data_IF_769405257545
#
_entry.id   IF_769405257545
#
_cell.length_a   1.000
_cell.length_b   1.000
_cell.length_c   1.000
_cell.angle_alpha   90.00
_cell.angle_beta   90.00
_cell.angle_gamma   90.00
#
_symmetry.space_group_name_H-M   'P 1'
#
loop_
_entity.id
_entity.type
_entity.pdbx_description
1 polymer ?
#
# COMPACT_ATOMS: atom_id res chain seq x y z
N UNK A 1 -22.09 -4.51 -10.49
CA UNK A 1 -20.53 -4.17 -9.79
C UNK A 1 -19.73 -4.08 -10.21
N UNK A 2 -19.28 -2.53 -9.59
CA UNK A 2 -17.68 -2.69 -10.34
C UNK A 2 -16.19 -2.98 -9.79
N UNK A 3 -15.52 -3.60 -10.66
CA UNK A 3 -14.55 -4.18 -10.42
C UNK A 3 -13.39 -2.80 -10.56
N UNK A 4 -12.58 -3.47 -9.33
CA UNK A 4 -11.69 -2.76 -9.28
C UNK A 4 -10.37 -3.22 -9.41
N UNK A 5 -9.73 -2.72 -10.67
CA UNK A 5 -8.54 -3.02 -10.85
C UNK A 5 -6.88 -2.71 -10.02
N UNK A 6 -6.32 -3.41 -10.10
CA UNK A 6 -5.13 -2.72 -9.05
C UNK A 6 -4.04 -3.23 -9.64
N UNK A 7 -3.26 -1.83 -9.70
CA UNK A 7 -2.26 -1.69 -10.68
C UNK A 7 -0.92 -1.25 -9.71
N UNK A 8 0.12 -2.39 -9.78
CA UNK A 8 1.21 -1.90 -8.92
C UNK A 8 1.84 -1.02 -9.79
N UNK A 9 2.85 -0.53 -8.79
CA UNK A 9 3.64 0.80 -8.96
C UNK A 9 4.77 -0.40 -9.86
N UNK A 10 5.49 -1.07 -9.31
CA UNK A 10 6.32 -1.89 -10.11
C UNK A 10 6.18 -3.21 -10.08
N UNK A 11 6.66 -4.20 -10.57
CA UNK A 11 6.68 -6.07 -10.97
C UNK A 11 8.14 -5.94 -10.94
N UNK A 12 8.88 -6.66 -10.02
CA UNK A 12 10.46 -7.09 -10.10
C UNK A 12 10.48 -8.51 -10.22
N UNK A 13 11.27 -8.94 -10.91
CA UNK A 13 11.74 -10.62 -11.21
C UNK A 13 13.03 -10.76 -10.96
N UNK A 14 13.34 -11.33 -9.55
CA UNK A 14 14.76 -11.80 -8.95
C UNK A 14 15.57 -13.06 -10.09
N UNK A 15 16.45 -12.79 -10.08
CA UNK A 15 17.30 -13.69 -10.76
C UNK A 15 17.38 -15.32 -10.44
N UNK A 16 16.45 -15.13 -9.33
CA UNK A 16 16.10 -17.10 -8.68
C UNK A 16 14.39 -17.01 -9.21
N UNK A 17 14.02 -15.88 -10.14
CA UNK A 17 12.56 -16.15 -10.52
C UNK A 17 11.15 -15.87 -9.60
N UNK A 18 11.97 -15.34 -8.43
CA UNK A 18 10.94 -14.44 -7.53
C UNK A 18 10.41 -13.21 -8.29
N UNK A 19 8.82 -13.46 -7.61
CA UNK A 19 8.37 -12.39 -8.46
C UNK A 19 7.68 -11.44 -7.26
N UNK A 20 8.31 -10.30 -7.02
CA UNK A 20 8.12 -9.27 -6.29
C UNK A 20 7.12 -8.38 -6.52
N UNK A 21 6.13 -7.73 -5.60
CA UNK A 21 5.45 -6.41 -6.45
C UNK A 21 5.22 -5.74 -5.53
N UNK A 22 5.45 -4.15 -6.19
CA UNK A 22 6.03 -3.18 -5.11
C UNK A 22 4.81 -2.24 -5.28
N UNK A 23 4.52 -1.68 -4.27
CA UNK A 23 3.83 -0.33 -4.30
C UNK A 23 4.79 0.76 -2.90
N UNK A 24 4.60 1.87 -3.56
CA UNK A 24 5.50 3.06 -3.29
C UNK A 24 4.04 3.81 -2.74
N UNK A 25 4.88 4.41 -1.16
CA UNK A 25 3.70 5.40 -0.54
C UNK A 25 3.85 5.85 0.29
N UNK A 26 4.14 7.07 0.47
CA UNK A 26 4.71 7.99 1.58
C UNK A 26 4.35 7.24 3.24
N UNK A 27 5.44 7.63 3.73
CA UNK A 27 5.16 6.42 5.35
C UNK A 27 4.14 6.88 5.95
N UNK A 28 4.14 8.76 5.84
CA UNK A 28 2.13 9.16 6.62
C UNK A 28 1.27 8.39 6.05
N UNK A 29 1.17 7.93 4.77
CA UNK A 29 0.30 7.03 4.35
C UNK A 29 -0.24 5.70 5.09
N UNK A 30 0.93 5.40 5.74
CA UNK A 30 1.14 4.03 6.20
C UNK A 30 0.52 3.94 7.80
N UNK A 31 0.41 4.90 8.20
CA UNK A 31 -0.05 4.97 9.67
C UNK A 31 -1.63 5.72 9.63
N UNK A 32 -2.56 5.35 10.75
CA UNK A 32 -3.68 5.35 10.73
C UNK A 32 -3.27 7.05 10.78
N UNK A 33 -4.34 8.66 10.85
CA UNK A 33 -4.29 9.92 10.71
C UNK A 33 -4.31 9.62 12.43
N UNK A 34 -3.68 10.84 12.88
CA UNK A 34 -3.90 11.26 14.15
C UNK A 34 -5.24 11.77 14.73
N UNK A 35 -6.16 11.53 15.65
CA UNK A 35 -7.27 11.95 16.05
C UNK A 35 -7.19 12.99 16.58
N UNK A 36 -7.63 14.60 15.91
CA UNK A 36 -7.74 15.50 16.48
C UNK A 36 -8.56 15.88 17.51
N UNK A 37 -8.19 17.26 18.19
CA UNK A 37 -9.00 17.49 18.86
C UNK A 37 -10.23 17.45 18.80
N UNK A 38 -10.80 18.42 17.43
CA UNK A 38 -12.22 17.87 16.68
C UNK A 38 -12.38 17.46 15.22
N UNK A 39 -12.99 16.26 15.13
CA UNK A 39 -12.84 16.13 14.07
C UNK A 39 -13.46 16.60 12.98
N UNK A 40 -12.83 17.43 11.87
CA UNK A 40 -12.76 17.79 10.68
C UNK A 40 -12.65 16.58 9.63
N UNK A 41 -13.57 17.72 8.49
CA UNK A 41 -13.72 16.84 7.20
C UNK A 41 -12.41 16.51 6.30
N UNK A 42 -11.29 17.12 6.86
CA UNK A 42 -9.56 16.40 6.60
C UNK A 42 -9.64 15.52 7.13
N UNK A 43 -9.40 15.08 8.26
CA UNK A 43 -9.15 14.18 9.22
C UNK A 43 -10.15 13.20 8.75
N UNK A 44 -11.53 13.19 8.89
CA UNK A 44 -12.52 12.13 7.89
C UNK A 44 -12.07 11.32 6.73
N UNK A 45 -11.56 12.29 5.93
CA UNK A 45 -10.78 12.03 4.42
C UNK A 45 -9.56 11.07 4.40
N UNK A 46 -9.15 11.82 5.66
CA UNK A 46 -7.52 10.99 5.38
C UNK A 46 -7.78 9.32 6.39
N UNK A 47 -8.86 9.33 6.75
CA UNK A 47 -9.17 8.17 7.66
C UNK A 47 -9.87 7.18 6.43
N UNK A 48 -10.66 7.66 5.82
CA UNK A 48 -10.81 6.59 4.34
C UNK A 48 -10.07 6.40 3.46
N UNK A 49 -9.13 7.26 3.28
CA UNK A 49 -8.28 6.82 2.24
C UNK A 49 -7.18 5.78 3.67
N UNK A 50 -7.20 6.39 4.26
CA UNK A 50 -6.12 4.93 5.29
C UNK A 50 -6.74 3.79 4.92
N UNK A 51 -8.10 4.03 5.01
CA UNK A 51 -8.98 2.49 5.37
C UNK A 51 -8.91 1.92 3.85
N UNK A 52 -9.12 2.26 2.96
CA UNK A 52 -8.86 1.86 1.14
C UNK A 52 -7.50 1.48 0.87
N UNK A 53 -6.83 2.36 1.15
CA UNK A 53 -5.59 1.79 1.25
C UNK A 53 -5.05 0.24 1.83
N UNK A 54 -5.07 0.34 3.19
CA UNK A 54 -5.10 -1.19 3.69
C UNK A 54 -6.24 -2.40 3.02
N UNK A 55 -6.99 -2.32 2.95
CA UNK A 55 -8.18 -2.79 1.83
C UNK A 55 -7.24 -3.54 0.67
N UNK A 56 -6.49 -2.61 -0.43
CA UNK A 56 -5.67 -2.23 -1.67
C UNK A 56 -4.35 -3.08 -1.06
N UNK A 57 -3.70 -2.97 0.14
CA UNK A 57 -2.36 -3.63 0.26
C UNK A 57 -2.72 -5.08 0.78
N UNK A 58 -4.16 -5.37 1.54
CA UNK A 58 -4.32 -6.70 1.63
C UNK A 58 -4.75 -7.22 0.61
N UNK A 59 -5.25 -6.88 -0.45
CA UNK A 59 -6.05 -7.69 -1.41
C UNK A 59 -4.44 -8.09 -1.99
N UNK A 60 -4.01 -7.06 -2.48
CA UNK A 60 -2.61 -7.47 -3.15
C UNK A 60 -1.98 -8.27 -2.49
N UNK A 61 -1.41 -8.82 -1.15
CA UNK A 61 -0.87 -9.32 -0.15
C UNK A 61 -1.54 -10.64 -1.10
N UNK A 62 -2.99 -10.97 -0.74
CA UNK A 62 -3.46 -12.31 -1.35
C UNK A 62 -3.36 -12.47 -2.66
N UNK A 63 -3.14 -11.83 -3.40
CA UNK A 63 -3.19 -11.41 -4.77
C UNK A 63 -1.45 -11.99 -4.95
N UNK A 64 -0.86 -11.49 -4.64
CA UNK A 64 0.60 -11.90 -4.62
C UNK A 64 0.86 -13.16 -3.52
N UNK A 65 0.61 -13.78 -2.72
CA UNK A 65 0.45 -15.25 -2.49
C UNK A 65 -0.22 -15.95 -3.19
N UNK A 66 -1.42 -16.04 -3.63
CA UNK A 66 -2.17 -16.51 -5.11
C UNK A 66 -1.43 -16.78 -6.11
N UNK A 67 -0.33 -16.04 -6.69
CA UNK A 67 -0.04 -16.10 -7.46
C UNK A 67 1.86 -16.52 -7.41
N UNK A 68 2.17 -17.11 -6.08
CA UNK A 68 3.14 -17.26 -5.99
C UNK A 68 4.64 -15.86 -5.93
N UNK A 69 3.97 -14.98 -5.19
CA UNK A 69 4.65 -13.69 -5.64
C UNK A 69 4.84 -12.98 -3.80
N UNK A 70 5.64 -12.24 -4.05
CA UNK A 70 5.74 -11.19 -2.53
C UNK A 70 5.01 -9.89 -2.48
N UNK A 71 4.27 -9.16 -1.78
CA UNK A 71 4.06 -8.00 -1.49
C UNK A 71 4.46 -7.11 -0.73
N UNK A 72 5.69 -6.14 -1.55
CA UNK A 72 6.53 -5.16 -0.78
C UNK A 72 5.80 -3.92 -0.98
N UNK A 73 5.53 -3.50 0.32
CA UNK A 73 5.03 -1.70 0.58
C UNK A 73 6.35 -0.75 0.59
N UNK A 74 7.26 -0.19 0.12
CA UNK A 74 8.17 0.71 0.26
C UNK A 74 7.91 2.17 0.42
N UNK A 75 8.59 2.88 1.26
CA UNK A 75 8.08 4.42 1.92
C UNK A 75 9.66 4.96 1.84
N UNK A 76 9.72 6.06 1.23
CA UNK A 76 10.59 7.33 1.55
C UNK A 76 11.75 6.50 2.10
N UNK A 77 11.70 6.29 3.89
CA UNK A 77 12.46 6.01 4.98
C UNK A 77 13.49 4.68 4.16
N UNK A 78 12.65 3.26 3.59
CA UNK A 78 13.46 2.82 2.70
C UNK A 78 14.37 3.27 1.95
N UNK A 79 14.02 4.59 1.60
CA UNK A 79 15.01 4.85 -0.15
C UNK A 79 15.91 6.17 0.79
N UNK A 80 15.81 6.49 1.74
CA UNK A 80 16.16 7.70 1.93
C UNK A 80 17.28 7.59 3.08
N UNK A 81 17.93 6.12 3.06
CA UNK A 81 19.25 5.90 3.95
C UNK A 81 20.15 6.32 3.36
N UNK A 82 20.53 7.49 2.88
CA UNK A 82 21.87 8.13 1.93
C UNK A 82 22.36 8.55 2.94
#
# INVERSE_FOLDING_TARGET
KKYHRYYPDFIVRTVKGDKIIIEIKPSRQCKPPKTPTKKTRAFMRSSFEYIKNRAKWEAATRYADDNNAKFKLITEKDLGSY
#
